data_IF_511150135043
#
_entry.id   IF_511150135043
#
_cell.length_a   1.000
_cell.length_b   1.000
_cell.length_c   1.000
_cell.angle_alpha   90.00
_cell.angle_beta   90.00
_cell.angle_gamma   90.00
#
_symmetry.space_group_name_H-M   'P 1'
#
loop_
_entity.id
_entity.type
_entity.pdbx_description
1 polymer ?
#
# COMPACT_ATOMS: atom_id res chain seq x y z
N UNK A 1 -5.99 -8.69 -18.19
CA UNK A 1 -4.33 -8.37 -18.25
C UNK A 1 -3.31 -8.48 -19.42
N UNK A 2 -3.22 -9.59 -19.66
CA UNK A 2 -2.66 -9.77 -21.05
C UNK A 2 -2.43 -8.67 -22.00
N UNK A 3 -3.71 -8.39 -22.59
CA UNK A 3 -4.03 -7.25 -23.61
C UNK A 3 -3.76 -5.79 -23.21
N UNK A 4 -3.55 -5.60 -21.76
CA UNK A 4 -2.92 -4.53 -20.87
C UNK A 4 -1.58 -4.04 -20.92
N UNK A 5 -0.84 -5.38 -20.70
CA UNK A 5 0.67 -5.10 -20.91
C UNK A 5 1.09 -6.04 -21.95
N UNK A 6 0.70 -5.78 -23.34
CA UNK A 6 1.09 -6.31 -24.51
C UNK A 6 1.24 -4.45 -25.15
N UNK A 7 0.73 -3.36 -24.59
CA UNK A 7 0.93 -2.35 -25.18
C UNK A 7 2.42 -1.87 -24.97
N UNK A 8 2.44 -0.82 -25.39
CA UNK A 8 3.92 -0.17 -25.84
C UNK A 8 3.60 1.21 -25.05
N UNK A 9 4.36 1.08 -23.89
CA UNK A 9 4.35 1.99 -22.58
C UNK A 9 5.25 1.64 -21.68
N UNK A 10 6.36 2.67 -21.45
CA UNK A 10 7.46 2.78 -21.11
C UNK A 10 7.48 4.21 -19.88
N UNK A 11 8.35 3.59 -18.99
CA UNK A 11 8.19 4.70 -17.71
C UNK A 11 9.58 4.72 -17.04
N UNK A 12 9.97 5.73 -16.50
CA UNK A 12 11.30 5.50 -15.82
C UNK A 12 10.79 5.67 -14.22
N UNK A 13 11.80 5.02 -13.07
CA UNK A 13 11.48 5.33 -11.73
C UNK A 13 12.35 6.77 -11.44
N UNK A 14 12.12 7.10 -10.12
CA UNK A 14 12.91 8.21 -9.51
C UNK A 14 14.45 8.86 -9.54
N UNK A 15 15.02 6.92 -9.88
CA UNK A 15 16.03 6.77 -10.20
C UNK A 15 16.87 6.72 -11.40
N UNK A 16 15.38 6.84 -12.35
CA UNK A 16 16.17 6.60 -14.09
C UNK A 16 15.90 4.99 -14.18
N UNK A 17 15.82 4.07 -13.38
CA UNK A 17 15.61 2.79 -13.87
C UNK A 17 14.36 2.73 -15.06
N UNK A 18 14.76 2.25 -16.41
CA UNK A 18 13.89 1.87 -17.68
C UNK A 18 12.56 0.84 -17.36
N UNK A 19 11.35 0.99 -17.36
CA UNK A 19 10.67 -0.25 -17.52
C UNK A 19 9.55 -0.62 -18.60
N UNK A 20 9.29 -1.58 -19.10
CA UNK A 20 7.96 -1.70 -20.18
C UNK A 20 6.94 -2.37 -19.56
N UNK A 21 5.84 -2.28 -20.05
CA UNK A 21 4.69 -3.47 -19.43
C UNK A 21 5.50 -4.84 -20.10
N UNK A 22 5.90 -5.18 -21.21
CA UNK A 22 6.15 -6.37 -21.36
C UNK A 22 7.07 -7.17 -20.41
N UNK A 23 7.66 -6.48 -20.41
CA UNK A 23 9.24 -6.83 -19.37
C UNK A 23 8.53 -7.02 -17.90
N UNK A 24 7.70 -6.41 -17.51
CA UNK A 24 6.60 -6.85 -16.39
C UNK A 24 6.10 -7.50 -16.16
N UNK A 25 5.44 -8.48 -17.33
CA UNK A 25 4.82 -9.10 -17.58
C UNK A 25 5.33 -10.37 -17.88
N UNK A 26 6.15 -10.54 -18.73
CA UNK A 26 7.31 -11.69 -18.99
C UNK A 26 7.94 -11.33 -17.37
N UNK A 27 8.43 -10.98 -16.72
CA UNK A 27 8.97 -10.94 -15.27
C UNK A 27 8.16 -11.99 -14.70
N UNK A 28 6.81 -11.61 -14.08
CA UNK A 28 6.01 -12.36 -13.54
C UNK A 28 5.29 -13.57 -13.99
N UNK A 29 5.52 -13.63 -15.37
CA UNK A 29 5.48 -14.84 -15.96
C UNK A 29 6.12 -16.28 -15.59
N UNK A 30 7.29 -15.72 -15.86
CA UNK A 30 8.89 -16.29 -15.74
C UNK A 30 8.99 -16.63 -14.63
N UNK A 31 10.27 -17.18 -14.93
CA UNK A 31 10.99 -17.61 -13.60
C UNK A 31 11.61 -16.67 -12.49
N UNK A 32 11.52 -16.39 -11.38
CA UNK A 32 11.60 -15.58 -10.35
C UNK A 32 13.47 -15.09 -10.27
N UNK A 33 13.96 -14.10 -10.76
CA UNK A 33 15.32 -14.16 -10.46
C UNK A 33 15.94 -13.06 -9.08
N UNK A 34 16.51 -13.22 -8.59
CA UNK A 34 16.60 -12.20 -7.43
C UNK A 34 17.64 -11.40 -7.93
N UNK A 35 16.80 -9.81 -7.76
CA UNK A 35 17.55 -8.69 -7.94
C UNK A 35 17.92 -7.80 -6.53
N UNK A 36 19.30 -7.42 -6.80
CA UNK A 36 19.99 -6.33 -5.48
C UNK A 36 19.84 -5.24 -5.84
N UNK A 37 20.32 -4.55 -7.03
CA UNK A 37 20.43 -3.82 -8.06
C UNK A 37 18.95 -2.68 -8.26
N UNK A 38 17.68 -3.05 -7.63
CA UNK A 38 16.23 -2.54 -7.78
C UNK A 38 16.06 -1.22 -7.19
N UNK A 39 15.48 -0.31 -7.24
CA UNK A 39 15.21 0.70 -6.89
C UNK A 39 13.90 0.67 -6.34
N UNK A 40 13.54 0.07 -5.05
CA UNK A 40 14.41 0.08 -3.91
C UNK A 40 14.00 -1.53 -3.23
N UNK A 41 15.16 -1.93 -2.62
CA UNK A 41 14.54 -3.10 -1.84
C UNK A 41 15.54 -4.47 -2.75
N UNK A 42 15.16 -5.67 -2.35
CA UNK A 42 15.76 -6.98 -3.31
C UNK A 42 14.71 -7.92 -3.93
N UNK A 43 14.20 -7.64 -4.98
CA UNK A 43 13.34 -8.35 -6.08
C UNK A 43 13.31 -9.87 -5.76
N UNK A 44 12.37 -10.78 -5.66
CA UNK A 44 12.45 -12.05 -5.12
C UNK A 44 13.07 -12.49 -4.27
N UNK A 45 14.02 -11.80 -3.50
CA UNK A 45 14.44 -12.15 -2.48
C UNK A 45 14.39 -13.58 -1.68
N UNK A 46 15.48 -14.33 -1.78
CA UNK A 46 14.57 -15.85 -1.21
C UNK A 46 13.39 -16.87 -2.04
N UNK A 47 13.44 -16.39 -3.35
CA UNK A 47 12.24 -17.18 -4.33
C UNK A 47 12.72 -17.29 -5.53
N UNK A 48 14.38 -17.38 -5.46
CA UNK A 48 14.95 -17.55 -7.04
C UNK A 48 14.26 -18.76 -7.51
N UNK A 49 14.05 -19.23 -8.45
CA UNK A 49 13.47 -20.06 -9.08
C UNK A 49 12.16 -20.63 -9.36
N UNK A 50 11.24 -19.74 -8.38
CA UNK A 50 9.78 -19.83 -8.47
C UNK A 50 9.26 -19.36 -9.50
N UNK A 51 8.03 -20.18 -9.69
CA UNK A 51 7.27 -19.57 -11.00
C UNK A 51 5.72 -19.48 -10.79
N UNK A 52 4.98 -18.79 -11.69
CA UNK A 52 3.53 -18.07 -11.08
C UNK A 52 2.99 -19.19 -10.40
N UNK A 53 2.91 -20.59 -10.90
CA UNK A 53 1.89 -21.95 -10.31
C UNK A 53 2.83 -22.06 -8.80
N UNK A 54 4.03 -21.56 -8.49
CA UNK A 54 4.41 -22.04 -7.11
C UNK A 54 4.00 -20.44 -6.04
N UNK A 55 3.92 -19.18 -6.75
CA UNK A 55 2.70 -18.25 -5.68
C UNK A 55 1.34 -18.87 -5.92
N UNK A 56 0.98 -19.21 -6.79
CA UNK A 56 -0.80 -20.24 -6.87
C UNK A 56 -0.37 -20.84 -5.39
N UNK A 57 0.25 -21.88 -5.17
CA UNK A 57 0.10 -22.58 -4.12
C UNK A 57 0.86 -22.03 -3.14
N UNK A 58 1.85 -21.38 -2.49
CA UNK A 58 1.91 -19.88 -1.83
C UNK A 58 1.00 -19.35 -1.15
N UNK A 59 -0.57 -18.66 -1.82
CA UNK A 59 -1.59 -18.31 -1.77
C UNK A 59 -2.54 -18.95 -1.28
N UNK A 60 -2.24 -20.42 -2.00
CA UNK A 60 -3.76 -21.45 -1.47
C UNK A 60 -3.25 -21.91 -0.11
N UNK A 61 -1.85 -21.96 0.35
CA UNK A 61 -1.41 -22.56 1.84
C UNK A 61 -1.79 -21.63 2.49
N UNK A 62 -1.71 -20.31 1.94
CA UNK A 62 -1.60 -18.91 2.73
C UNK A 62 -3.33 -18.42 3.21
N UNK A 63 -3.87 -18.75 2.92
CA UNK A 63 -5.46 -18.64 2.61
C UNK A 63 -5.75 -20.06 3.34
N UNK A 64 -5.91 -21.10 2.88
CA UNK A 64 -6.24 -22.32 3.67
C UNK A 64 -6.01 -22.44 5.12
N UNK A 65 -4.78 -22.11 5.33
CA UNK A 65 -4.25 -22.31 6.63
C UNK A 65 -4.73 -21.29 7.57
N UNK A 66 -5.27 -20.18 7.39
CA UNK A 66 -6.10 -19.24 7.84
C UNK A 66 -7.84 -19.23 7.89
N UNK A 67 -8.69 -19.32 7.30
CA UNK A 67 -9.35 -19.89 6.68
C UNK A 67 -9.59 -21.10 5.89
N UNK A 68 -10.00 -22.42 6.17
CA UNK A 68 -10.01 -23.19 4.98
C UNK A 68 -11.24 -23.32 4.07
N UNK A 69 -12.36 -22.41 4.34
CA UNK A 69 -13.77 -22.15 3.55
C UNK A 69 -13.65 -21.14 2.82
N UNK A 70 -12.59 -20.28 2.85
CA UNK A 70 -12.77 -18.66 2.34
C UNK A 70 -11.93 -19.00 1.19
N UNK A 71 -12.31 -18.06 -0.45
CA UNK A 71 -12.12 -18.15 -1.47
C UNK A 71 -10.67 -17.94 -1.60
N UNK A 72 -10.60 -19.10 -2.43
CA UNK A 72 -8.49 -19.16 -3.34
C UNK A 72 -8.74 -17.94 -4.13
N UNK A 73 -7.37 -17.52 -4.31
CA UNK A 73 -6.98 -16.29 -5.31
C UNK A 73 -7.14 -17.48 -6.61
N UNK A 74 -7.36 -16.80 -7.85
CA UNK A 74 -7.27 -16.87 -9.00
C UNK A 74 -5.97 -16.83 -9.70
N UNK A 75 -5.23 -17.19 -10.75
CA UNK A 75 -3.99 -16.81 -11.20
C UNK A 75 -4.13 -15.45 -11.74
N UNK A 76 -4.92 -14.66 -12.22
CA UNK A 76 -5.02 -13.76 -12.62
C UNK A 76 -4.81 -13.22 -11.55
N UNK A 77 -5.76 -13.06 -10.21
CA UNK A 77 -5.81 -12.34 -8.70
C UNK A 77 -4.13 -12.25 -8.05
N UNK A 78 -3.38 -13.76 -8.24
CA UNK A 78 -2.04 -13.59 -8.02
C UNK A 78 -1.33 -13.00 -8.88
N UNK A 79 -1.24 -13.05 -10.54
CA UNK A 79 -0.25 -11.88 -11.27
C UNK A 79 -0.62 -10.74 -11.26
N UNK A 80 -2.02 -10.13 -10.53
CA UNK A 80 -2.52 -8.64 -10.43
C UNK A 80 -1.36 -8.44 -9.37
N UNK A 81 -1.24 -9.35 -8.25
CA UNK A 81 -0.80 -8.69 -6.90
C UNK A 81 0.57 -8.74 -7.42
N UNK A 82 1.57 -10.09 -7.79
CA UNK A 82 2.47 -9.52 -8.21
C UNK A 82 3.19 -8.61 -9.47
N UNK A 83 2.39 -8.07 -10.55
CA UNK A 83 2.76 -7.09 -11.30
C UNK A 83 2.58 -5.58 -10.51
N UNK A 84 1.62 -5.47 -9.41
CA UNK A 84 1.44 -4.55 -8.54
C UNK A 84 2.66 -4.18 -7.92
N UNK A 85 3.38 -5.44 -6.90
CA UNK A 85 4.26 -4.83 -6.19
C UNK A 85 5.09 -4.54 -6.50
N UNK A 86 5.61 -4.39 -8.16
CA UNK A 86 6.62 -4.45 -8.46
C UNK A 86 6.06 -2.93 -9.71
N UNK A 87 7.38 -2.62 -10.09
CA UNK A 87 7.49 -0.96 -11.18
C UNK A 87 6.47 -1.05 -11.86
N UNK A 88 5.12 -1.84 -11.78
CA UNK A 88 3.82 -1.73 -12.32
C UNK A 88 2.90 -0.93 -11.80
N UNK A 89 3.50 -0.72 -10.62
CA UNK A 89 2.24 0.15 -9.29
C UNK A 89 2.26 1.39 -10.44
N UNK A 90 3.64 1.92 -10.45
CA UNK A 90 3.41 3.48 -11.44
C UNK A 90 2.34 3.47 -12.14
N UNK A 91 2.46 2.78 -13.76
CA UNK A 91 1.41 3.08 -14.62
C UNK A 91 -0.18 2.55 -14.01
N UNK A 92 -0.52 1.69 -13.49
CA UNK A 92 -1.42 1.32 -12.47
C UNK A 92 -2.35 2.41 -11.57
N UNK A 93 -1.46 3.00 -10.26
CA UNK A 93 -2.20 3.66 -10.40
C UNK A 93 -2.14 5.04 -10.46
N UNK A 94 -1.12 6.00 -11.48
CA UNK A 94 -1.59 6.74 -12.43
C UNK A 94 -2.76 6.76 -12.84
N UNK A 95 -3.18 5.77 -14.23
CA UNK A 95 -4.59 5.43 -14.33
C UNK A 95 -5.87 5.83 -13.26
N UNK A 96 -5.84 5.17 -12.06
CA UNK A 96 -6.65 5.17 -11.17
C UNK A 96 -6.46 6.48 -10.82
N UNK A 97 -6.21 7.47 -10.35
CA UNK A 97 -6.18 8.90 -10.26
C UNK A 97 -6.38 9.07 -11.06
N UNK A 98 -6.27 9.39 -12.73
CA UNK A 98 -6.54 10.21 -13.92
C UNK A 98 -8.20 9.22 -13.51
N UNK A 99 -8.63 8.42 -13.68
CA UNK A 99 -9.78 8.20 -13.74
C UNK A 99 -10.37 9.01 -12.95
N UNK A 100 -10.36 8.84 -11.51
CA UNK A 100 -10.89 9.45 -10.58
C UNK A 100 -10.81 10.98 -10.59
N UNK A 101 -10.13 11.55 -11.36
CA UNK A 101 -10.55 13.10 -11.65
C UNK A 101 -11.31 13.60 -12.78
N UNK A 102 -11.75 12.21 -13.44
CA UNK A 102 -12.56 12.85 -14.81
C UNK A 102 -13.63 12.41 -14.21
N UNK A 103 -15.50 12.94 -14.64
CA UNK A 103 -16.50 12.44 -14.44
C UNK A 103 -17.07 11.93 -16.29
N UNK A 104 -18.42 11.51 -15.94
CA UNK A 104 -19.06 11.34 -16.48
C UNK A 104 -18.88 10.31 -17.79
N UNK A 105 -18.98 10.76 -19.23
CA UNK A 105 -18.53 9.87 -20.45
C UNK A 105 -16.86 10.63 -20.81
N UNK A 106 -16.21 11.19 -19.94
CA UNK A 106 -15.33 11.44 -20.26
C UNK A 106 -14.03 10.11 -19.32
N UNK A 107 -14.55 10.08 -18.15
CA UNK A 107 -13.92 8.81 -17.17
C UNK A 107 -14.84 7.51 -17.82
N UNK A 108 -16.08 7.68 -18.58
CA UNK A 108 -16.21 6.36 -19.02
C UNK A 108 -15.44 5.48 -20.31
N UNK A 109 -14.89 7.17 -21.37
CA UNK A 109 -13.97 6.67 -22.26
C UNK A 109 -12.56 5.86 -21.75
N UNK A 110 -11.88 6.93 -20.76
CA UNK A 110 -10.91 6.59 -20.23
C UNK A 110 -10.72 5.16 -19.76
N UNK A 111 -11.70 4.88 -18.82
CA UNK A 111 -11.72 3.60 -17.78
C UNK A 111 -12.16 2.37 -19.12
N UNK A 112 -12.46 2.79 -20.26
CA UNK A 112 -12.70 1.34 -21.55
C UNK A 112 -11.54 1.71 -22.42
N UNK A 113 -10.70 2.61 -22.93
CA UNK A 113 -9.74 2.80 -23.98
C UNK A 113 -8.81 1.85 -23.66
N UNK A 114 -8.83 0.68 -24.65
CA UNK A 114 -7.89 0.05 -25.11
C UNK A 114 -6.45 0.24 -24.83
N UNK A 115 -6.14 1.14 -25.37
CA UNK A 115 -4.43 2.03 -25.27
C UNK A 115 -4.36 2.41 -24.07
N UNK A 116 -5.50 2.72 -22.73
CA UNK A 116 -5.36 3.43 -21.57
C UNK A 116 -5.56 2.63 -20.42
N UNK A 117 -5.99 1.68 -20.52
CA UNK A 117 -7.36 1.27 -19.73
C UNK A 117 -6.14 0.11 -18.42
N UNK A 118 -5.80 -0.28 -17.33
CA UNK A 118 -5.62 -0.99 -16.34
C UNK A 118 -6.94 -1.85 -15.52
N UNK A 119 -8.29 -1.28 -15.92
CA UNK A 119 -9.32 -1.75 -15.32
C UNK A 119 -9.40 -3.20 -15.13
N UNK A 120 -9.00 -3.96 -15.90
CA UNK A 120 -8.95 -5.49 -15.55
C UNK A 120 -7.69 -5.54 -14.33
N UNK A 121 -6.81 -5.54 -14.76
CA UNK A 121 -5.80 -5.65 -13.79
C UNK A 121 -6.43 -4.76 -12.28
N UNK A 122 -6.83 -3.69 -12.23
CA UNK A 122 -7.06 -3.18 -11.27
C UNK A 122 -8.64 -3.97 -10.49
N UNK A 123 -9.12 -4.69 -11.41
CA UNK A 123 -10.63 -5.41 -10.92
C UNK A 123 -9.88 -6.76 -10.05
N UNK A 124 -8.49 -7.84 -10.79
CA UNK A 124 -8.04 -8.44 -10.15
C UNK A 124 -7.38 -8.51 -8.89
N UNK A 125 -6.87 -7.13 -8.62
CA UNK A 125 -5.96 -6.94 -7.93
C UNK A 125 -7.00 -6.45 -6.37
N UNK A 126 -8.07 -5.64 -6.94
CA UNK A 126 -9.62 -5.82 -5.89
C UNK A 126 -9.69 -6.89 -5.26
N UNK A 127 -10.17 -7.63 -6.09
CA UNK A 127 -10.55 -9.41 -5.77
C UNK A 127 -9.47 -9.61 -4.52
N UNK A 128 -8.14 -9.36 -5.03
CA UNK A 128 -7.23 -10.02 -3.97
C UNK A 128 -7.23 -9.61 -2.93
N UNK A 129 -6.97 -7.97 -3.13
CA UNK A 129 -7.45 -7.59 -1.23
C UNK A 129 -8.38 -8.06 -0.79
N UNK A 130 -9.51 -7.75 -1.40
CA UNK A 130 -10.50 -8.49 -0.78
C UNK A 130 -10.50 -10.13 -0.18
N UNK A 131 -9.79 -10.68 -0.90
CA UNK A 131 -9.79 -12.02 0.00
C UNK A 131 -9.10 -12.64 0.74
N UNK A 132 -7.71 -11.43 0.54
CA UNK A 132 -6.60 -11.78 1.44
C UNK A 132 -6.52 -10.87 3.30
N UNK A 133 -7.57 -9.95 3.20
CA UNK A 133 -7.93 -9.03 3.76
C UNK A 133 -8.64 -9.85 4.57
N UNK A 134 -10.09 -10.29 4.27
CA UNK A 134 -10.76 -11.40 4.90
C UNK A 134 -10.18 -12.55 5.77
N UNK A 135 -8.86 -12.95 5.30
CA UNK A 135 -8.50 -13.57 6.09
C UNK A 135 -7.39 -13.47 7.39
N UNK A 136 -7.35 -12.19 7.25
CA UNK A 136 -5.92 -11.77 8.16
C UNK A 136 -6.23 -11.89 9.73
N UNK A 137 -5.51 -12.04 10.47
CA UNK A 137 -5.37 -12.13 11.62
C UNK A 137 -5.65 -11.30 12.73
N UNK A 138 -6.20 -11.72 14.02
CA UNK A 138 -6.26 -10.05 14.84
C UNK A 138 -5.58 -9.68 15.42
N UNK A 139 -4.10 -9.96 14.98
CA UNK A 139 -2.72 -9.76 15.70
C UNK A 139 -2.12 -8.67 14.38
N UNK A 140 -2.31 -8.92 13.19
CA UNK A 140 -2.40 -8.50 11.97
C UNK A 140 -3.11 -7.02 11.79
N UNK A 141 -4.50 -7.46 12.45
CA UNK A 141 -5.36 -6.03 12.12
C UNK A 141 -4.83 -5.28 13.65
N UNK A 142 -4.59 -5.75 14.64
CA UNK A 142 -4.12 -5.14 16.00
C UNK A 142 -2.72 -3.92 15.19
N UNK A 143 -1.79 -4.41 14.71
CA UNK A 143 -0.62 -3.85 14.27
C UNK A 143 -0.72 -2.47 13.31
N UNK A 144 -0.20 -1.53 14.03
CA UNK A 144 0.26 -0.45 13.07
C UNK A 144 0.70 -0.16 11.79
N UNK A 145 0.50 0.25 10.72
CA UNK A 145 0.54 0.52 9.29
C UNK A 145 1.66 1.55 9.30
N UNK A 146 2.72 1.59 8.27
CA UNK A 146 3.62 2.93 8.20
C UNK A 146 3.41 2.95 6.66
N UNK A 147 3.66 4.38 6.47
CA UNK A 147 3.23 4.50 4.85
C UNK A 147 4.12 6.21 4.67
N UNK A 148 5.01 6.35 3.80
CA UNK A 148 6.19 7.35 3.71
C UNK A 148 5.41 7.90 2.85
N UNK A 149 5.33 9.55 2.75
CA UNK A 149 4.93 10.20 1.21
C UNK A 149 6.04 11.53 1.00
N UNK A 150 6.42 11.99 0.16
CA UNK A 150 7.72 13.11 -0.23
C UNK A 150 6.52 14.56 -0.35
N UNK A 151 7.05 15.18 0.50
CA UNK A 151 6.78 16.29 0.40
C UNK A 151 6.30 17.00 1.43
N UNK A 152 5.17 17.88 1.63
CA UNK A 152 4.05 18.52 2.45
C UNK A 152 2.42 18.02 2.29
N UNK A 153 1.59 18.18 3.47
CA UNK A 153 -0.02 18.28 2.67
C UNK A 153 0.10 19.83 2.59
N UNK A 154 -0.83 20.05 1.63
CA UNK A 154 -1.42 21.51 1.71
C UNK A 154 -2.20 21.76 2.67
N UNK A 155 -1.81 23.50 3.52
CA UNK A 155 -2.62 23.80 4.14
C UNK A 155 -4.57 23.54 4.13
N UNK A 156 -5.18 23.59 3.04
CA UNK A 156 -6.52 22.80 3.03
C UNK A 156 -6.71 21.61 3.23
N UNK A 157 -5.79 20.57 3.39
CA UNK A 157 -5.78 19.04 3.85
C UNK A 157 -6.32 19.38 5.58
N UNK A 158 -5.70 20.08 6.29
CA UNK A 158 -6.02 20.58 7.79
C UNK A 158 -7.77 20.88 7.96
N UNK A 159 -8.34 21.30 7.17
CA UNK A 159 -9.90 22.05 7.18
C UNK A 159 -10.37 20.44 7.49
N UNK A 160 -10.85 20.51 8.67
CA UNK A 160 -12.56 19.31 9.23
C UNK A 160 -13.49 20.06 7.82
N UNK A 161 -14.09 18.58 7.70
CA UNK A 161 -15.30 18.45 7.06
C UNK A 161 -16.21 19.35 7.87
N UNK A 162 -18.00 18.99 7.39
CA UNK A 162 -18.84 19.36 7.91
C UNK A 162 -19.49 18.53 9.56
N UNK A 163 -18.57 17.77 9.50
CA UNK A 163 -18.21 16.63 10.85
C UNK A 163 -17.76 17.07 11.52
N UNK A 164 -17.04 17.89 11.46
CA UNK A 164 -15.43 18.11 11.97
C UNK A 164 -14.09 16.50 12.02
N UNK A 165 -14.35 16.50 11.11
CA UNK A 165 -13.24 15.40 10.45
C UNK A 165 -12.05 15.87 9.82
N UNK A 166 -11.05 15.47 9.39
CA UNK A 166 -9.85 15.60 8.73
C UNK A 166 -9.77 14.35 8.10
N UNK A 167 -9.91 14.58 6.51
CA UNK A 167 -9.71 12.72 5.93
C UNK A 167 -9.01 13.22 4.61
N UNK A 168 -8.80 12.32 4.16
CA UNK A 168 -7.77 12.13 2.99
C UNK A 168 -8.77 10.76 1.94
N UNK A 169 -8.42 10.71 0.71
CA UNK A 169 -8.75 9.59 -0.34
C UNK A 169 -7.60 9.20 -0.78
N UNK A 170 -7.08 8.16 -0.64
CA UNK A 170 -6.51 7.97 -1.67
C UNK A 170 -7.15 6.83 -2.64
N UNK A 171 -7.15 7.64 -4.01
CA UNK A 171 -8.36 7.28 -5.12
C UNK A 171 -7.25 6.29 -5.82
N UNK A 172 -6.15 5.41 -5.89
CA UNK A 172 -5.27 4.53 -6.01
C UNK A 172 -5.06 3.61 -5.25
N UNK A 173 -4.28 2.01 -5.41
CA UNK A 173 -4.01 1.33 -4.22
C UNK A 173 -3.13 2.08 -3.16
N UNK A 174 -3.25 1.90 -1.79
CA UNK A 174 -2.12 2.52 -1.21
C UNK A 174 -2.13 1.19 -0.47
N UNK A 175 -0.31 1.21 -0.79
CA UNK A 175 0.47 0.58 -0.23
C UNK A 175 0.88 0.96 1.31
N UNK A 176 0.91 0.24 2.59
CA UNK A 176 1.75 0.31 3.65
C UNK A 176 2.51 -0.97 4.16
N UNK A 177 3.32 -0.20 5.11
CA UNK A 177 4.85 -1.29 5.49
C UNK A 177 4.06 -2.02 6.71
N UNK A 178 4.40 -2.80 7.37
CA UNK A 178 4.19 -3.34 8.80
C UNK A 178 5.70 -2.91 9.28
N UNK A 179 6.92 -2.34 8.60
CA UNK A 179 8.18 -1.87 9.32
C UNK A 179 8.35 -0.77 9.29
N UNK A 180 8.34 0.04 10.64
CA UNK A 180 8.34 1.59 10.41
C UNK A 180 9.90 1.77 9.89
N UNK A 181 10.66 1.32 9.99
CA UNK A 181 12.06 1.82 10.01
C UNK A 181 13.04 0.57 9.76
N UNK A 182 14.10 0.41 9.15
CA UNK A 182 14.79 -0.98 8.85
C UNK A 182 15.23 -1.59 10.07
N UNK A 183 14.82 -2.95 10.67
CA UNK A 183 15.38 -3.57 11.19
C UNK A 183 16.66 -4.57 10.89
N UNK A 184 17.43 -4.71 11.51
CA UNK A 184 18.48 -5.74 11.19
C UNK A 184 18.13 -6.96 10.79
N UNK A 185 18.06 -7.43 9.90
CA UNK A 185 17.90 -8.80 9.53
C UNK A 185 16.79 -9.51 9.99
N UNK A 186 16.08 -10.23 9.03
CA UNK A 186 14.97 -10.98 8.97
C UNK A 186 15.10 -12.42 9.70
N UNK A 187 14.83 -12.21 11.36
CA UNK A 187 14.46 -13.98 11.87
C UNK A 187 13.73 -14.75 11.39
N UNK A 188 12.63 -14.79 10.34
CA UNK A 188 11.66 -15.06 10.09
C UNK A 188 11.27 -15.71 8.71
N UNK A 189 12.16 -16.27 8.31
CA UNK A 189 12.14 -17.21 7.29
C UNK A 189 12.74 -18.49 7.28
N UNK A 190 11.33 -19.12 8.46
CA UNK A 190 11.03 -20.18 8.81
C UNK A 190 10.36 -21.09 7.43
N UNK A 191 10.50 -20.64 6.20
CA UNK A 191 10.48 -21.49 5.16
C UNK A 191 11.32 -22.36 4.84
N UNK A 192 10.92 -23.76 5.13
CA UNK A 192 11.74 -24.89 4.64
C UNK A 192 12.69 -24.74 3.31
N UNK A 193 13.84 -24.18 3.06
CA UNK A 193 14.33 -24.35 2.39
C UNK A 193 15.92 -24.24 2.24
N UNK A 194 16.71 -24.80 2.17
CA UNK A 194 18.61 -24.76 1.78
C UNK A 194 19.05 -23.32 2.26
N UNK A 195 19.45 -23.57 3.53
CA UNK A 195 20.58 -22.64 4.26
C UNK A 195 22.29 -22.93 3.31
N UNK A 196 21.86 -21.87 2.78
CA UNK A 196 23.46 -21.42 2.60
C UNK A 196 24.33 -20.40 3.19
N UNK A 197 25.11 -20.70 4.28
CA UNK A 197 25.58 -19.90 5.51
C UNK A 197 26.39 -18.68 5.04
N UNK A 198 26.26 -18.32 3.72
CA UNK A 198 26.97 -16.46 3.56
C UNK A 198 26.05 -15.78 2.64
N UNK A 199 24.50 -15.71 2.95
CA UNK A 199 24.16 -14.39 2.41
C UNK A 199 24.21 -12.93 3.53
N UNK A 200 24.36 -12.54 3.02
CA UNK A 200 24.47 -10.84 3.63
C UNK A 200 22.86 -10.99 4.24
N UNK A 201 22.61 -10.47 5.50
CA UNK A 201 21.06 -9.90 5.71
C UNK A 201 20.57 -9.23 4.77
N UNK A 202 19.22 -9.65 3.94
CA UNK A 202 18.82 -8.81 2.96
C UNK A 202 18.12 -7.41 3.96
N UNK A 203 18.76 -6.54 3.20
CA UNK A 203 18.18 -4.72 4.12
C UNK A 203 16.61 -4.89 4.05
N UNK A 204 15.67 -5.24 4.70
CA UNK A 204 14.93 -4.58 4.69
C UNK A 204 14.50 -3.35 4.48
N UNK A 205 13.44 -2.67 3.27
CA UNK A 205 13.83 -1.22 2.67
C UNK A 205 12.38 -1.58 3.62
N UNK A 206 12.21 0.23 3.78
CA UNK A 206 11.09 0.59 4.68
C UNK A 206 10.70 1.63 4.44
N UNK A 207 9.63 2.50 4.75
CA UNK A 207 9.15 3.82 4.01
C UNK A 207 10.05 5.00 4.28
N UNK A 208 10.88 4.89 5.53
CA UNK A 208 11.74 5.84 5.72
C UNK A 208 13.18 5.32 4.84
N UNK A 209 13.38 4.82 4.79
CA UNK A 209 14.39 3.83 3.90
C UNK A 209 14.36 5.06 2.12
N UNK A 210 12.96 4.60 2.13
CA UNK A 210 13.07 5.37 0.09
C UNK A 210 12.86 7.11 0.05
N UNK A 211 12.52 7.60 1.36
CA UNK A 211 12.68 9.15 1.50
C UNK A 211 13.75 9.74 1.49
N UNK A 212 13.77 10.82 0.36
CA UNK A 212 15.04 11.59 0.39
C UNK A 212 14.75 12.61 1.30
N UNK A 213 16.24 13.38 1.46
CA UNK A 213 16.08 14.28 2.02
C UNK A 213 14.88 15.19 2.18
N UNK A 214 15.02 16.17 2.95
CA UNK A 214 13.68 17.29 2.84
C UNK A 214 12.80 16.86 3.93
N UNK A 215 11.64 17.92 4.03
CA UNK A 215 10.12 17.73 4.34
C UNK A 215 9.49 16.45 4.00
N UNK A 216 9.11 15.26 4.55
CA UNK A 216 8.04 14.19 3.67
C UNK A 216 6.69 14.05 4.93
N UNK A 217 6.12 13.18 4.99
CA UNK A 217 4.73 12.98 6.08
C UNK A 217 5.39 11.29 6.09
N UNK A 218 4.90 10.80 7.27
CA UNK A 218 5.06 10.19 7.72
C UNK A 218 3.37 9.04 8.11
N UNK A 219 2.35 8.77 7.37
CA UNK A 219 1.55 8.23 8.08
C UNK A 219 1.59 6.81 9.00
N UNK A 220 0.80 6.82 10.26
CA UNK A 220 1.20 5.45 10.96
C UNK A 220 -0.61 5.65 10.97
N UNK A 221 -0.78 4.39 10.15
CA UNK A 221 -2.48 3.49 10.13
C UNK A 221 -2.56 3.14 11.43
N UNK A 222 -3.71 2.91 12.16
CA UNK A 222 -4.31 2.04 12.93
C UNK A 222 -5.74 1.15 12.17
N UNK A 223 -5.30 -0.01 11.31
CA UNK A 223 -6.63 -0.60 11.01
C UNK A 223 -7.30 -1.30 12.31
N UNK A 224 -8.54 -1.59 11.86
CA UNK A 224 -9.39 -2.55 12.68
C UNK A 224 -9.81 -3.65 12.32
N UNK A 225 -11.04 -4.40 12.72
CA UNK A 225 -11.96 -5.79 12.37
C UNK A 225 -12.76 -5.06 12.02
N UNK A 226 -12.94 -5.19 10.91
CA UNK A 226 -14.79 -5.17 9.60
C UNK A 226 -15.49 -4.52 10.65
N UNK A 227 -16.21 -4.23 10.22
CA UNK A 227 -17.71 -3.41 11.30
C UNK A 227 -18.39 -3.11 9.58
N UNK A 228 -19.69 -2.91 10.20
CA UNK A 228 -21.26 -2.41 9.51
C UNK A 228 -21.12 -1.24 8.96
N UNK A 229 -19.93 -0.59 9.06
CA UNK A 229 -19.32 0.94 8.45
C UNK A 229 -17.97 0.31 7.04
N UNK A 230 -17.83 -0.70 6.95
CA UNK A 230 -17.07 -0.96 6.27
C UNK A 230 -15.57 -1.93 6.59
N UNK A 231 -14.82 -2.00 5.60
CA UNK A 231 -13.56 -2.62 5.73
C UNK A 231 -12.36 -1.79 5.97
N UNK A 232 -11.21 -1.95 7.35
CA UNK A 232 -10.65 -1.23 8.02
C UNK A 232 -9.73 -2.03 8.31
N UNK A 233 -8.86 -2.72 7.07
CA UNK A 233 -7.63 -3.88 6.98
C UNK A 233 -7.60 -3.41 5.64
N UNK A 234 -5.68 -3.93 5.34
CA UNK A 234 -5.48 -3.90 3.78
C UNK A 234 -5.09 -5.85 3.81
N UNK A 235 -4.41 -5.95 2.91
CA UNK A 235 -4.59 -7.39 2.43
C UNK A 235 -2.66 -7.43 2.54
N UNK A 236 -2.38 -8.12 3.70
CA UNK A 236 -1.19 -8.96 3.40
C UNK A 236 -0.62 -9.38 2.25
N UNK A 237 0.52 -8.57 1.49
CA UNK A 237 1.03 -9.15 0.14
C UNK A 237 2.12 -9.45 0.24
N UNK A 238 2.79 -9.82 1.13
CA UNK A 238 4.56 -10.10 1.54
C UNK A 238 4.52 -10.95 1.10
N UNK A 239 3.60 -12.11 1.25
CA UNK A 239 3.84 -13.81 0.39
C UNK A 239 3.61 -13.85 -1.60
N UNK A 240 2.80 -12.56 -1.74
CA UNK A 240 3.10 -12.91 -3.27
C UNK A 240 4.12 -11.53 -4.09
N UNK A 241 4.47 -10.87 -3.29
CA UNK A 241 5.33 -9.39 -3.46
C UNK A 241 6.49 -9.28 -4.27
N UNK A 242 6.93 -9.12 -5.32
CA UNK A 242 8.46 -8.95 -5.77
C UNK A 242 9.05 -8.61 -4.21
N UNK A 243 8.94 -7.85 -3.31
CA UNK A 243 9.78 -7.39 -2.89
C UNK A 243 9.51 -7.77 -1.27
N UNK A 244 9.17 -9.39 -0.76
CA UNK A 244 9.03 -9.61 0.46
C UNK A 244 9.20 -9.17 1.38
N UNK A 245 10.44 -9.05 1.63
CA UNK A 245 10.88 -7.78 2.79
C UNK A 245 10.46 -6.93 2.94
N UNK A 246 9.62 -5.93 2.46
CA UNK A 246 9.06 -4.71 2.43
C UNK A 246 7.42 -5.28 3.90
N UNK A 247 6.90 -6.34 3.50
CA UNK A 247 5.94 -6.92 4.85
C UNK A 247 4.60 -5.93 4.11
N UNK A 248 4.71 -5.87 2.75
CA UNK A 248 3.57 -5.09 2.40
C UNK A 248 1.98 -5.18 2.60
N UNK A 249 1.30 -4.63 3.05
CA UNK A 249 -0.05 -4.71 3.69
C UNK A 249 -0.99 -3.20 2.16
N UNK A 250 -1.81 -3.97 1.88
CA UNK A 250 -2.39 -3.28 0.57
C UNK A 250 -3.79 -3.42 0.83
N UNK A 251 -4.11 -1.86 0.57
CA UNK A 251 -5.32 -1.38 0.56
C UNK A 251 -6.06 -0.97 -0.51
N UNK A 252 -7.25 -0.79 -0.90
CA UNK A 252 -8.27 -0.91 -2.19
C UNK A 252 -8.08 0.23 -2.83
N UNK A 253 -8.88 0.91 -3.80
CA UNK A 253 -8.85 1.83 -4.29
C UNK A 253 -9.85 2.86 -3.64
N UNK A 254 -9.59 4.22 -3.67
CA UNK A 254 -11.00 5.15 -3.04
C UNK A 254 -10.91 4.70 -1.24
N UNK A 255 -9.68 4.07 -0.60
CA UNK A 255 -9.28 3.92 0.66
C UNK A 255 -9.70 5.53 1.06
N UNK A 256 -10.53 5.50 2.07
CA UNK A 256 -10.53 7.17 3.41
C UNK A 256 -9.69 6.50 4.34
N UNK A 257 -8.70 7.90 4.72
CA UNK A 257 -8.19 7.77 6.12
C UNK A 257 -8.55 9.06 6.78
N UNK A 258 -9.21 8.47 7.91
CA UNK A 258 -9.97 9.76 8.66
C UNK A 258 -8.33 9.92 9.51
N UNK A 259 -8.33 11.06 9.81
CA UNK A 259 -7.09 11.54 10.61
C UNK A 259 -7.61 11.55 11.82
N UNK A 260 -6.91 11.36 13.41
CA UNK A 260 -7.04 10.94 14.74
C UNK A 260 -6.96 11.91 15.37
N UNK A 261 -8.06 13.16 15.93
CA UNK A 261 -7.53 14.61 16.80
C UNK A 261 -6.87 13.86 18.23
N UNK A 262 -5.77 14.63 18.27
CA UNK A 262 -5.01 14.66 19.48
C UNK A 262 -6.54 15.03 20.82
N UNK A 263 -7.40 15.61 20.60
CA UNK A 263 -8.35 15.84 22.03
C UNK A 263 -9.09 14.81 22.50
N UNK A 264 -8.70 13.51 22.27
CA UNK A 264 -9.51 12.15 22.50
C UNK A 264 -8.61 11.42 23.85
N UNK A 265 -8.03 12.19 24.85
CA UNK A 265 -7.56 12.07 26.06
C UNK A 265 -8.08 11.62 27.25
N UNK A 266 -9.29 11.93 26.91
CA UNK A 266 -11.09 12.14 27.71
C UNK A 266 -11.88 11.82 26.57
N UNK A 267 -12.73 10.79 26.31
CA UNK A 267 -13.64 10.52 26.24
C UNK A 267 -14.43 9.70 27.62
N UNK A 268 -14.81 11.29 27.94
CA UNK A 268 -16.23 11.57 28.95
C UNK A 268 -16.45 12.71 28.83
N UNK A 269 -17.81 13.19 28.55
CA UNK A 269 -18.50 14.86 28.04
C UNK A 269 -18.09 15.21 27.51
N UNK A 270 -19.16 15.60 26.20
CA UNK A 270 -19.71 16.19 25.55
C UNK A 270 -20.71 16.17 25.03
N UNK A 271 -22.07 16.51 26.11
CA UNK A 271 -23.61 17.26 25.45
C UNK A 271 -23.10 18.69 25.55
N UNK A 272 -23.36 19.42 24.53
CA UNK A 272 -23.27 21.19 24.23
C UNK A 272 -22.17 21.81 24.53
N UNK A 273 -21.81 22.54 23.33
CA UNK A 273 -22.56 23.44 22.95
C UNK A 273 -22.49 24.30 21.65
N UNK A 274 -23.05 24.93 21.09
CA UNK A 274 -22.82 25.37 19.34
C UNK A 274 -21.81 26.78 19.49
N UNK A 275 -21.36 26.93 18.40
CA UNK A 275 -20.60 28.42 18.03
C UNK A 275 -18.77 27.88 18.10
N UNK A 276 -18.29 28.35 16.53
CA UNK A 276 -17.48 29.01 16.71
C UNK A 276 -17.15 28.50 14.88
N UNK A 277 -17.92 29.78 13.76
CA UNK A 277 -16.98 29.84 12.48
C UNK A 277 -15.98 30.59 12.72
N UNK A 278 -15.10 31.04 12.21
CA UNK A 278 -13.82 31.81 11.73
C UNK A 278 -12.75 32.22 12.32
N UNK A 279 -11.77 31.50 12.11
CA UNK A 279 -10.46 32.00 12.12
C UNK A 279 -9.51 31.02 12.32
N UNK A 280 -8.81 30.50 11.07
CA UNK A 280 -8.09 29.48 11.37
C UNK A 280 -6.60 29.67 11.74
N UNK A 281 -6.71 29.91 13.22
CA UNK A 281 -5.42 30.27 14.08
C UNK A 281 -4.25 29.02 13.43
N UNK A 282 -2.96 29.43 13.86
CA UNK A 282 -1.99 27.97 13.86
C UNK A 282 -1.97 26.84 14.53
N UNK A 283 -2.71 27.34 15.84
CA UNK A 283 -3.28 26.35 16.40
C UNK A 283 -4.40 25.03 16.39
N UNK A 284 -4.58 25.38 15.13
CA UNK A 284 -5.92 24.20 14.42
C UNK A 284 -4.93 22.94 13.53
N UNK A 285 -3.81 23.67 13.52
CA UNK A 285 -3.02 22.41 13.00
C UNK A 285 -1.94 21.70 13.66
N UNK A 286 -1.53 22.27 14.64
CA UNK A 286 -0.80 21.49 16.23
C UNK A 286 -2.08 20.20 16.73
N UNK A 287 -2.90 20.33 16.50
CA UNK A 287 -4.37 19.77 17.23
C UNK A 287 -4.47 18.39 16.16
N UNK A 288 -3.84 18.47 15.23
CA UNK A 288 -3.91 16.97 14.95
C UNK A 288 -2.50 16.30 14.11
N UNK A 289 -1.00 17.25 14.66
CA UNK A 289 0.53 16.31 13.76
C UNK A 289 0.74 15.69 15.40
N UNK A 290 1.08 14.52 15.21
CA UNK A 290 1.73 13.96 16.65
C UNK A 290 3.10 13.70 16.55
N UNK A 291 3.57 13.95 15.31
CA UNK A 291 4.95 14.24 16.21
C UNK A 291 6.02 14.70 15.08
N UNK A 292 7.29 15.17 15.11
CA UNK A 292 8.29 15.84 13.98
C UNK A 292 9.35 14.65 14.35
N UNK A 293 9.48 13.54 13.17
CA UNK A 293 10.80 12.48 13.55
C UNK A 293 12.08 13.10 12.61
N UNK A 294 12.77 12.91 13.17
CA UNK A 294 14.18 13.43 12.00
C UNK A 294 14.57 11.94 12.32
N UNK A 295 15.43 11.48 11.14
CA UNK A 295 15.92 10.51 10.75
C UNK A 295 17.20 11.49 9.06
N UNK A 296 18.39 11.27 9.99
CA UNK A 296 19.75 11.86 9.61
C UNK A 296 19.01 13.27 9.08
N UNK A 297 19.00 13.51 7.60
CA UNK A 297 18.78 14.42 6.71
C UNK A 297 16.64 14.76 6.56
N UNK A 298 16.22 13.91 6.89
CA UNK A 298 14.63 13.77 6.67
C UNK A 298 14.34 14.15 7.71
N UNK A 299 13.46 14.85 7.22
CA UNK A 299 12.28 15.79 8.38
C UNK A 299 10.81 14.91 7.90
N UNK A 300 10.35 13.92 8.97
CA UNK A 300 8.98 13.58 8.74
C UNK A 300 7.98 14.32 9.94
N UNK A 301 6.37 14.77 8.75
CA UNK A 301 5.40 14.98 9.93
C UNK A 301 4.69 13.64 9.70
N UNK A 302 4.42 13.40 11.31
CA UNK A 302 3.53 12.30 11.76
C UNK A 302 2.24 12.50 11.71
N UNK A 303 1.48 11.71 10.92
CA UNK A 303 -0.25 12.01 11.21
C UNK A 303 -0.39 10.53 11.10
N UNK A 304 -1.19 10.65 12.09
CA UNK A 304 -1.94 9.00 12.81
C UNK A 304 -3.45 9.22 12.26
N UNK A 305 -3.80 7.85 11.35
CA UNK A 305 -5.07 7.87 10.97
C UNK A 305 -5.65 6.21 10.70
N UNK A 306 -6.97 6.16 11.04
CA UNK A 306 -7.85 5.38 10.65
C UNK A 306 -8.06 4.85 9.22
N UNK A 307 -7.82 3.98 8.63
CA UNK A 307 -8.22 3.64 7.33
C UNK A 307 -9.96 3.32 7.26
N UNK A 308 -10.46 3.20 6.20
CA UNK A 308 -11.94 3.33 6.15
C UNK A 308 -12.25 2.72 4.32
N UNK A 309 -12.86 1.81 3.86
CA UNK A 309 -12.87 1.57 2.60
C UNK A 309 -14.48 0.54 2.83
N UNK A 310 -15.24 0.97 2.12
CA UNK A 310 -16.81 0.22 1.90
C UNK A 310 -16.69 -0.57 0.23
#
# INVERSE_FOLDING_TARGET
MEMEFRRELEWSDWKGARYTLAEEWEYCLGESVERRDCTAGHRDCGRGGLRLDDYERLAEEYVSSRSPDAPLLSRDEVLAVRLYSGPAYQPINSYLRQVAALQGRHRAALASDPALTFAQTCRHLAAAVRKLAAVATADEVAAPLWRGVRGELPRSFWVADSQGMVVATETAFMSTSRNKARRSACPSLQCVALRTLDAPPATQATPLAYMGGGQNVLWKLHPRAESDVGLHMGADISMLSQFPGEAEVLFPPCTVLIVDSRRGGAKDDIISSEKQAGRLSRSSMDDWMAEEALEGDKSFLMVEAQPCFI
#
